data_IF_324452615239
#
_entry.id   IF_324452615239
#
_cell.length_a   1.000
_cell.length_b   1.000
_cell.length_c   1.000
_cell.angle_alpha   90.00
_cell.angle_beta   90.00
_cell.angle_gamma   90.00
#
_symmetry.space_group_name_H-M   'P 1'
#
loop_
_entity.id
_entity.type
_entity.pdbx_description
1 polymer ?
#
# COMPACT_ATOMS: atom_id res chain seq x y z
N UNK A 1 13.32 20.20 18.05
CA UNK A 1 13.66 19.22 16.91
C UNK A 1 13.24 17.76 17.23
N UNK A 2 11.78 17.52 17.59
CA UNK A 2 12.31 15.84 17.83
C UNK A 2 12.58 14.99 16.08
N UNK A 3 13.62 14.59 16.47
CA UNK A 3 13.63 13.37 15.24
C UNK A 3 12.68 12.13 15.47
N UNK A 4 11.79 11.98 14.53
CA UNK A 4 11.00 10.45 14.67
C UNK A 4 12.02 9.81 13.96
N UNK A 5 12.06 8.75 14.28
CA UNK A 5 13.40 7.56 13.91
C UNK A 5 12.14 6.64 13.90
N UNK A 6 11.78 6.44 12.31
CA UNK A 6 11.06 5.53 11.87
C UNK A 6 12.09 4.47 11.37
N UNK A 7 11.44 3.25 12.02
CA UNK A 7 12.64 2.02 12.05
C UNK A 7 12.44 1.78 10.28
N UNK A 8 13.45 0.92 10.11
CA UNK A 8 14.23 0.93 8.82
C UNK A 8 13.38 0.04 8.22
N UNK A 9 12.46 0.31 6.79
CA UNK A 9 11.59 -0.31 6.54
C UNK A 9 12.36 -1.28 5.04
N UNK A 10 11.92 -2.56 5.13
CA UNK A 10 12.72 -3.41 3.91
C UNK A 10 11.67 -3.71 2.85
N UNK A 11 11.70 -3.57 1.47
CA UNK A 11 10.82 -3.87 0.52
C UNK A 11 10.56 -5.47 0.90
N UNK A 12 9.17 -5.36 0.86
CA UNK A 12 8.20 -6.68 1.12
C UNK A 12 8.74 -8.04 0.30
N UNK A 13 9.57 -8.08 -0.79
CA UNK A 13 10.42 -8.76 -2.28
C UNK A 13 11.59 -9.76 -1.33
N UNK A 14 11.96 -8.92 0.11
CA UNK A 14 12.89 -9.39 0.57
C UNK A 14 13.05 -10.22 1.51
N UNK A 15 11.57 -11.03 1.73
CA UNK A 15 10.95 -12.40 2.33
C UNK A 15 10.63 -12.72 1.57
N UNK A 16 10.68 -13.99 2.15
CA UNK A 16 10.33 -15.77 1.15
C UNK A 16 9.59 -16.12 1.85
N UNK A 17 8.79 -17.22 1.25
CA UNK A 17 7.48 -18.26 1.78
C UNK A 17 6.48 -18.05 2.92
N UNK A 18 6.08 -18.44 3.95
CA UNK A 18 5.08 -18.45 4.84
C UNK A 18 5.40 -16.71 5.26
N UNK A 19 6.81 -16.32 5.41
CA UNK A 19 6.95 -15.23 6.03
C UNK A 19 6.11 -13.68 5.25
N UNK A 20 6.67 -14.11 3.64
CA UNK A 20 6.25 -12.98 2.21
C UNK A 20 4.43 -13.16 2.76
N UNK A 21 4.23 -14.45 2.58
CA UNK A 21 2.47 -14.12 2.33
C UNK A 21 2.01 -13.40 3.41
N UNK A 22 2.30 -13.77 5.01
CA UNK A 22 2.02 -13.14 6.12
C UNK A 22 2.08 -11.53 5.81
N UNK A 23 3.27 -11.07 5.67
CA UNK A 23 3.47 -9.66 5.65
C UNK A 23 2.74 -8.97 4.54
N UNK A 24 2.44 -9.61 3.53
CA UNK A 24 1.78 -9.40 2.24
C UNK A 24 0.20 -9.22 2.92
N UNK A 25 0.09 -9.87 3.71
CA UNK A 25 -1.75 -10.33 3.85
C UNK A 25 -1.78 -9.54 4.82
N UNK A 26 -1.07 -8.80 6.01
CA UNK A 26 -1.01 -7.48 7.27
C UNK A 26 -0.80 -5.80 6.33
N UNK A 27 -0.26 -5.86 5.17
CA UNK A 27 -0.46 -5.18 4.38
C UNK A 27 -2.14 -4.62 3.74
N UNK A 28 -2.25 -5.58 3.20
CA UNK A 28 -3.52 -5.92 2.47
C UNK A 28 -4.85 -5.19 3.70
N UNK A 29 -4.46 -5.60 4.95
CA UNK A 29 -5.59 -5.78 6.03
C UNK A 29 -5.29 -4.31 6.53
N UNK A 30 -4.06 -3.82 6.35
CA UNK A 30 -4.15 -2.24 6.81
C UNK A 30 -4.48 -1.10 5.95
N UNK A 31 -4.39 -1.76 4.42
CA UNK A 31 -5.07 -0.80 3.19
C UNK A 31 -6.58 -0.63 3.76
N UNK A 32 -6.97 -1.94 3.40
CA UNK A 32 -8.47 -1.94 4.22
C UNK A 32 -9.31 -1.40 4.72
N UNK A 33 -8.31 -1.57 6.14
CA UNK A 33 -8.72 -0.55 7.36
C UNK A 33 -9.24 0.82 6.94
N UNK A 34 -7.87 1.43 6.44
CA UNK A 34 -7.80 2.60 5.68
C UNK A 34 -8.95 3.17 5.12
N UNK A 35 -9.27 2.41 3.86
CA UNK A 35 -10.36 2.49 3.30
C UNK A 35 -11.10 2.64 3.26
N UNK A 36 -11.70 1.43 4.33
CA UNK A 36 -13.49 1.79 5.21
C UNK A 36 -13.40 3.26 5.96
N UNK A 37 -12.15 3.83 6.39
CA UNK A 37 -12.28 5.03 6.81
C UNK A 37 -11.92 6.27 6.15
N UNK A 38 -12.03 6.04 4.54
CA UNK A 38 -12.06 7.02 3.41
C UNK A 38 -10.54 7.35 2.53
N UNK A 39 -9.64 6.32 2.71
CA UNK A 39 -8.60 6.87 2.36
C UNK A 39 -8.20 5.39 2.05
N UNK A 40 -8.42 5.74 0.11
CA UNK A 40 -7.64 4.99 -0.57
C UNK A 40 -6.12 5.25 -1.12
N UNK A 41 -4.98 4.06 -1.05
CA UNK A 41 -4.05 4.13 -1.73
C UNK A 41 -4.39 4.09 -3.47
N UNK A 42 -4.12 4.94 -4.43
CA UNK A 42 -4.16 4.85 -5.43
C UNK A 42 -2.82 3.83 -6.24
N UNK A 43 -2.00 3.18 -5.22
CA UNK A 43 -1.07 2.04 -5.68
C UNK A 43 -0.58 0.93 -4.66
N UNK A 44 -1.81 0.03 -4.62
CA UNK A 44 -1.11 -0.93 -4.10
C UNK A 44 -0.45 -2.03 -4.34
N UNK A 45 0.82 -1.41 -5.32
CA UNK A 45 1.86 -2.47 -5.65
C UNK A 45 2.62 -3.18 -4.69
N UNK A 46 3.20 -4.06 -4.60
CA UNK A 46 4.19 -4.92 -4.11
C UNK A 46 5.70 -3.72 -4.03
N UNK A 47 5.90 -2.54 -4.67
CA UNK A 47 6.68 -1.59 -4.69
C UNK A 47 6.52 -0.72 -3.29
N UNK A 48 5.18 -0.59 -3.21
CA UNK A 48 4.82 0.40 -2.05
C UNK A 48 4.88 -0.81 -0.92
N UNK A 49 4.57 -1.65 -0.52
CA UNK A 49 4.79 -3.05 0.67
C UNK A 49 5.71 -3.07 1.36
N UNK A 50 5.87 -2.72 2.12
CA UNK A 50 7.34 -2.76 3.25
C UNK A 50 6.99 -3.72 4.18
N UNK A 51 8.29 -4.22 4.87
CA UNK A 51 8.58 -5.10 6.46
C UNK A 51 9.14 -4.11 7.07
N UNK A 52 9.00 -4.27 8.67
CA UNK A 52 10.24 -3.72 9.49
C UNK A 52 10.27 -4.87 10.28
N UNK A 53 11.72 -5.33 10.21
CA UNK A 53 12.69 -6.13 10.83
C UNK A 53 12.43 -6.69 12.14
N UNK A 54 11.99 -5.33 12.62
CA UNK A 54 11.96 -5.21 14.23
C UNK A 54 10.47 -5.31 14.83
N UNK A 55 9.41 -4.82 14.39
CA UNK A 55 8.37 -4.92 14.00
C UNK A 55 7.24 -6.17 13.10
N UNK A 56 7.24 -7.31 13.47
CA UNK A 56 6.90 -8.39 12.29
C UNK A 56 6.10 -7.82 11.52
N UNK A 57 5.45 -7.78 10.56
CA UNK A 57 4.56 -7.16 9.67
C UNK A 57 4.58 -6.39 8.35
N UNK A 58 3.57 -6.39 8.00
CA UNK A 58 4.17 -5.96 6.80
C UNK A 58 3.06 -4.61 6.56
N UNK A 59 3.67 -3.61 5.75
CA UNK A 59 2.86 -2.34 5.67
C UNK A 59 2.51 -1.68 4.32
N UNK A 60 1.71 -1.27 4.18
CA UNK A 60 1.46 -0.86 2.73
C UNK A 60 1.91 0.88 2.77
N UNK A 61 3.10 1.26 2.66
CA UNK A 61 3.17 2.87 2.17
C UNK A 61 2.92 3.54 1.20
N UNK A 62 3.45 4.68 1.03
CA UNK A 62 3.28 5.81 -0.06
C UNK A 62 1.52 5.74 -0.18
N UNK A 63 1.17 6.73 0.82
CA UNK A 63 -0.42 7.93 0.34
C UNK A 63 -0.28 8.78 -0.17
N UNK A 64 1.24 9.24 -0.72
CA UNK A 64 1.20 10.52 -1.20
C UNK A 64 0.13 10.63 -2.77
N UNK A 65 0.05 9.54 -3.08
CA UNK A 65 -1.13 9.35 -3.88
C UNK A 65 -2.59 9.20 -3.36
N UNK A 66 -2.81 9.07 -1.94
CA UNK A 66 -4.07 8.57 -1.82
C UNK A 66 -5.14 9.59 -2.26
N UNK A 67 -6.49 8.84 -2.82
CA UNK A 67 -7.54 9.68 -3.22
C UNK A 67 -8.73 9.73 -1.88
N UNK A 68 -8.78 10.73 -1.68
CA UNK A 68 -10.38 10.87 -0.60
C UNK A 68 -11.15 10.23 -1.17
N UNK A 69 -12.17 9.40 -0.76
CA UNK A 69 -13.18 8.40 -1.33
C UNK A 69 -14.33 9.70 -2.11
N UNK A 70 -14.26 10.79 -1.84
CA UNK A 70 -14.98 12.07 -2.49
C UNK A 70 -14.08 12.76 -3.15
N UNK A 71 -12.91 12.25 -3.80
CA UNK A 71 -12.32 13.31 -4.85
C UNK A 71 -11.89 12.32 -6.03
N UNK A 72 -12.06 13.56 -6.84
CA UNK A 72 -12.42 12.96 -8.53
C UNK A 72 -10.59 12.19 -8.58
N UNK A 73 -11.40 10.46 -9.29
CA UNK A 73 -10.96 9.67 -9.45
C UNK A 73 -9.55 10.08 -10.39
N UNK A 74 -8.40 10.12 -10.17
CA UNK A 74 -6.86 10.45 -10.79
C UNK A 74 -6.64 8.94 -11.40
N UNK A 75 -6.28 8.81 -12.64
CA UNK A 75 -5.00 8.01 -13.19
C UNK A 75 -4.00 7.45 -12.65
N UNK A 76 -3.68 7.67 -11.26
CA UNK A 76 -2.48 7.58 -10.55
C UNK A 76 -2.79 6.41 -10.18
N UNK A 77 -1.02 5.19 -10.66
CA UNK A 77 -1.11 3.67 -9.79
C UNK A 77 -0.71 3.38 -10.79
N UNK A 78 -0.02 2.23 -10.17
CA UNK A 78 1.21 1.21 -10.96
C UNK A 78 0.36 0.37 -12.06
N UNK A 79 -0.07 0.57 -13.37
CA UNK A 79 -0.52 0.17 -14.40
C UNK A 79 -1.55 -0.85 -13.75
N UNK A 80 -0.44 -2.45 -13.75
CA UNK A 80 -0.70 -3.53 -13.45
C UNK A 80 -1.66 -4.11 -12.27
N UNK A 81 -1.28 -2.70 -11.56
CA UNK A 81 -2.06 -3.05 -9.93
C UNK A 81 -3.41 -2.15 -10.17
N UNK A 82 -3.71 -1.28 -11.42
CA UNK A 82 -4.58 -0.26 -11.39
C UNK A 82 -6.31 -0.83 -11.73
N UNK A 83 -7.08 -0.59 -10.77
CA UNK A 83 -8.28 -1.07 -11.44
C UNK A 83 -9.02 -0.90 -12.74
N UNK A 84 -9.55 -1.48 -13.46
CA UNK A 84 -10.34 -1.90 -14.62
C UNK A 84 -10.66 -0.86 -14.80
N UNK A 85 -11.40 -0.24 -14.06
CA UNK A 85 -12.23 1.41 -14.18
C UNK A 85 -11.46 2.70 -14.35
N UNK A 86 -10.37 2.40 -13.60
CA UNK A 86 -9.47 3.61 -13.98
C UNK A 86 -7.76 3.38 -15.49
N UNK A 87 -8.38 2.46 -15.92
CA UNK A 87 -7.43 2.09 -16.59
C UNK A 87 -7.97 2.47 -18.26
N UNK A 88 -9.84 2.38 -18.60
CA UNK A 88 -10.20 2.99 -19.62
C UNK A 88 -11.49 3.55 -19.40
N UNK A 89 -12.52 4.34 -19.99
CA UNK A 89 -14.07 4.65 -19.49
C UNK A 89 -14.69 3.91 -19.76
N UNK A 90 -14.31 2.78 -20.65
CA UNK A 90 -15.05 1.62 -21.41
C UNK A 90 -15.39 0.20 -21.00
N UNK A 91 -14.79 0.05 -19.75
CA UNK A 91 -14.90 -1.48 -18.89
C UNK A 91 -15.50 -1.43 -17.38
#
# INVERSE_FOLDING_TARGET
>A
MKLLLSPQLHPLTTLVGGAFVNAWLESVKGHYLLWIHGIQSGDPSLLNMKHCPDVEGGVLVDYDLSIHATSARNRKGTTPFMALELLADRY
#
